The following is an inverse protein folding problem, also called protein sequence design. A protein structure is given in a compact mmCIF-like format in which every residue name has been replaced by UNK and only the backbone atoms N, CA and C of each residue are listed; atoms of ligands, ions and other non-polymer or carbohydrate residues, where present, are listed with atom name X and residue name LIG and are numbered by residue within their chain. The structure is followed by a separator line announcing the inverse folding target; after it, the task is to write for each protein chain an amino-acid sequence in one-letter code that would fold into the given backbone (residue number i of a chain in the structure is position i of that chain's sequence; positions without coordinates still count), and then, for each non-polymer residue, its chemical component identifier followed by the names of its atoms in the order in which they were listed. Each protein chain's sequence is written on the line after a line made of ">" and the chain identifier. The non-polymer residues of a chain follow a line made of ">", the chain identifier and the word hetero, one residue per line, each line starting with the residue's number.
data_IF_668088120396
#
_entry.id   IF_668088120396
#
_cell.length_a   1.000
_cell.length_b   1.000
_cell.length_c   1.000
_cell.angle_alpha   90.00
_cell.angle_beta   90.00
_cell.angle_gamma   90.00
#
_symmetry.space_group_name_H-M   'P 1'
#
loop_
_entity.id
_entity.type
_entity.pdbx_description
1 polymer ?
#
# COMPACT_ATOMS: atom_id res chain seq x y z
N UNK A 1 2.75 -0.55 17.33
CA UNK A 1 3.92 -1.34 18.19
C UNK A 1 5.21 -1.05 17.81
N UNK A 2 5.45 -1.43 16.24
CA UNK A 2 6.62 -1.18 15.45
C UNK A 2 7.53 0.24 15.49
N UNK A 3 6.55 1.34 14.92
CA UNK A 3 7.04 2.41 15.55
C UNK A 3 7.44 2.98 16.58
N UNK A 4 7.45 2.21 17.41
CA UNK A 4 8.03 2.59 19.00
C UNK A 4 9.15 1.86 19.08
N UNK A 5 9.74 0.55 18.43
CA UNK A 5 10.33 -0.16 18.45
C UNK A 5 11.92 0.16 17.24
N UNK A 6 11.24 1.04 15.91
CA UNK A 6 12.73 1.03 15.57
C UNK A 6 13.40 2.26 15.79
N UNK A 7 14.68 2.40 15.62
CA UNK A 7 15.78 2.75 16.34
C UNK A 7 15.56 4.12 14.92
N UNK A 8 16.12 5.36 15.56
CA UNK A 8 16.54 6.60 14.66
C UNK A 8 16.28 6.66 13.28
N UNK A 9 17.92 5.36 13.47
CA UNK A 9 18.21 5.10 12.01
C UNK A 9 17.33 4.40 11.30
N UNK A 10 16.19 3.43 11.62
CA UNK A 10 15.56 2.65 11.08
C UNK A 10 14.53 3.48 10.72
N UNK A 11 14.06 4.13 11.21
CA UNK A 11 12.98 5.44 10.91
C UNK A 11 13.09 6.17 9.31
N UNK A 12 14.47 6.59 9.75
CA UNK A 12 14.93 8.06 8.75
C UNK A 12 15.42 7.17 7.35
N UNK A 13 15.94 5.70 7.76
CA UNK A 13 15.86 5.17 6.20
C UNK A 13 14.51 4.71 5.46
N UNK A 14 13.52 3.99 6.57
CA UNK A 14 11.83 4.20 6.38
C UNK A 14 11.70 5.41 5.32
N UNK A 15 12.04 6.71 6.16
CA UNK A 15 11.57 8.22 5.52
C UNK A 15 11.94 8.31 4.42
N UNK A 16 13.44 8.43 4.32
CA UNK A 16 13.76 8.78 3.22
C UNK A 16 13.55 7.56 1.91
N UNK A 17 13.45 6.47 1.97
CA UNK A 17 12.65 5.65 0.51
C UNK A 17 11.43 5.91 0.32
N UNK A 18 10.63 6.34 1.62
CA UNK A 18 9.04 6.50 0.83
C UNK A 18 9.21 7.94 0.15
N UNK A 19 9.65 9.38 0.94
CA UNK A 19 9.59 10.38 0.49
C UNK A 19 10.26 10.86 -0.72
N UNK A 20 10.66 10.03 -1.66
CA UNK A 20 12.19 10.30 -2.68
C UNK A 20 11.20 11.57 -3.69
N UNK A 21 12.09 11.24 -4.93
CA UNK A 21 11.65 11.77 -6.12
C UNK A 21 10.48 11.21 -6.78
N UNK A 22 9.69 10.11 -6.02
CA UNK A 22 8.52 9.66 -6.43
C UNK A 22 7.58 10.84 -6.02
N UNK A 23 7.98 12.04 -5.42
CA UNK A 23 6.96 13.12 -5.19
C UNK A 23 7.55 13.96 -6.12
N UNK A 24 6.64 15.28 -6.48
CA UNK A 24 7.47 15.86 -7.56
C UNK A 24 8.02 17.43 -6.45
N UNK A 25 7.46 17.58 -5.45
CA UNK A 25 8.06 18.56 -4.92
C UNK A 25 8.71 17.47 -3.52
N UNK A 26 10.06 18.64 -2.99
CA UNK A 26 10.67 18.03 -1.77
C UNK A 26 9.55 18.46 -0.49
N UNK A 27 8.71 19.55 -0.62
CA UNK A 27 7.97 19.64 0.61
C UNK A 27 7.11 18.54 0.86
N UNK A 28 6.92 17.03 -0.07
CA UNK A 28 6.17 16.31 0.36
C UNK A 28 4.77 16.65 -0.16
N UNK A 29 4.20 17.31 1.12
CA UNK A 29 2.97 17.87 1.51
C UNK A 29 2.80 19.38 1.63
N UNK A 30 3.09 20.39 0.59
CA UNK A 30 3.55 21.65 0.78
C UNK A 30 1.91 22.46 1.62
N UNK A 31 2.08 23.69 2.07
CA UNK A 31 0.87 24.24 2.83
C UNK A 31 0.77 25.59 1.81
N UNK A 32 0.38 25.69 1.22
CA UNK A 32 -0.03 26.85 -0.13
C UNK A 32 -0.62 27.86 0.62
N UNK A 33 -0.51 28.87 0.54
CA UNK A 33 -1.15 30.01 0.88
C UNK A 33 -2.07 30.54 -0.67
N UNK A 34 -3.33 30.89 -0.14
CA UNK A 34 -3.99 31.94 -1.33
C UNK A 34 -4.86 32.03 -0.86
N UNK A 35 -5.27 33.82 -0.71
CA UNK A 35 -5.73 35.20 -0.52
C UNK A 35 -5.29 34.83 0.86
N UNK A 36 -6.52 34.51 1.63
CA UNK A 36 -6.89 34.54 3.19
C UNK A 36 -7.07 32.63 3.60
N UNK A 37 -6.90 32.01 2.96
CA UNK A 37 -7.02 30.67 3.12
C UNK A 37 -5.76 29.38 2.56
N UNK A 38 -5.22 28.93 3.88
CA UNK A 38 -4.42 27.81 3.41
C UNK A 38 -5.12 26.23 2.99
N UNK A 39 -3.87 25.73 2.08
CA UNK A 39 -4.47 24.52 1.00
C UNK A 39 -3.49 23.33 1.62
N UNK A 40 -3.05 22.38 1.87
CA UNK A 40 -2.46 21.34 2.12
C UNK A 40 -2.66 20.75 1.33
N UNK A 41 -1.81 20.42 -0.20
CA UNK A 41 -1.65 19.73 -1.11
C UNK A 41 -1.16 18.51 -0.85
N UNK A 42 -1.70 17.66 -1.01
CA UNK A 42 -1.88 16.54 -0.64
C UNK A 42 -1.64 15.12 -2.14
N UNK A 43 -1.39 15.32 -3.49
CA UNK A 43 -1.54 15.20 -4.72
C UNK A 43 -0.43 15.07 -4.98
N UNK A 44 0.85 15.42 -4.90
CA UNK A 44 2.32 15.21 -5.51
C UNK A 44 2.89 14.37 -5.42
N UNK A 45 2.05 13.11 -4.98
CA UNK A 45 2.82 11.70 -4.92
C UNK A 45 2.62 11.08 -6.26
N UNK A 46 3.19 10.11 -6.43
CA UNK A 46 3.17 8.83 -7.73
C UNK A 46 1.77 8.93 -8.49
N UNK A 47 0.58 8.39 -7.81
CA UNK A 47 -0.67 8.31 -8.24
C UNK A 47 -1.56 9.29 -8.50
N UNK A 48 -1.14 10.58 -7.59
CA UNK A 48 -2.30 11.82 -7.60
C UNK A 48 -2.77 11.82 -6.34
N UNK A 49 -3.09 10.89 -5.65
CA UNK A 49 -3.82 10.22 -4.29
C UNK A 49 -3.21 10.67 -2.89
N UNK A 50 -4.26 11.31 -1.74
CA UNK A 50 -3.70 11.38 -0.81
C UNK A 50 -3.06 10.56 0.01
N UNK A 51 -3.47 9.20 -0.54
CA UNK A 51 -3.21 8.10 0.00
C UNK A 51 -1.49 7.73 -0.03
N UNK A 52 -0.99 8.20 -1.31
CA UNK A 52 0.51 7.70 -1.37
C UNK A 52 1.34 8.56 -0.05
N UNK A 53 0.94 9.24 0.81
CA UNK A 53 1.44 9.76 1.98
C UNK A 53 1.43 8.27 3.22
N UNK A 54 0.59 7.44 3.02
CA UNK A 54 0.80 6.80 4.14
C UNK A 54 1.47 5.51 2.73
N UNK A 55 0.94 4.66 1.65
CA UNK A 55 1.27 3.94 1.46
C UNK A 55 2.47 3.97 0.80
N UNK A 56 3.24 5.06 0.82
CA UNK A 56 4.69 5.22 0.21
C UNK A 56 5.53 5.04 1.21
N UNK A 57 5.67 4.92 2.69
CA UNK A 57 5.95 4.43 3.94
C UNK A 57 5.75 3.31 4.27
N UNK A 58 4.77 2.51 4.16
CA UNK A 58 4.13 1.41 4.95
C UNK A 58 4.50 0.34 4.35
N UNK A 59 5.19 -0.16 2.91
CA UNK A 59 5.96 -1.44 2.94
C UNK A 59 7.03 -1.14 3.10
N UNK A 60 8.14 -0.32 3.64
CA UNK A 60 9.36 0.25 4.24
C UNK A 60 9.29 -0.24 5.93
N UNK A 61 8.52 0.24 6.53
CA UNK A 61 7.97 -0.31 8.03
C UNK A 61 7.74 -1.63 8.29
N UNK A 62 6.51 -1.91 7.56
CA UNK A 62 6.13 -3.06 7.27
C UNK A 62 7.61 -4.44 7.11
N UNK A 63 8.63 -4.15 6.20
CA UNK A 63 9.80 -4.69 5.95
C UNK A 63 10.24 -4.51 7.13
N UNK A 64 10.89 -3.77 7.77
CA UNK A 64 11.96 -3.16 8.84
C UNK A 64 11.59 -4.10 10.04
N UNK A 65 10.20 -4.26 10.06
CA UNK A 65 9.72 -4.94 11.48
C UNK A 65 10.06 -6.66 10.82
N UNK A 66 9.35 -6.96 10.27
CA UNK A 66 9.59 -8.16 9.57
C UNK A 66 10.86 -8.63 9.69
N UNK A 67 12.14 -8.02 9.12
CA UNK A 67 13.60 -8.10 9.91
C UNK A 67 13.63 -8.37 11.45
N UNK A 68 13.18 -7.78 11.66
CA UNK A 68 13.25 -7.30 13.45
C UNK A 68 12.98 -8.05 14.20
N UNK A 69 11.52 -9.11 13.72
CA UNK A 69 10.82 -10.32 14.46
C UNK A 69 11.50 -11.60 13.84
N UNK A 70 12.25 -11.70 12.76
CA UNK A 70 12.81 -12.49 12.43
C UNK A 70 11.95 -13.29 11.50
N UNK A 71 11.40 -12.39 10.67
CA UNK A 71 10.22 -13.30 9.80
C UNK A 71 10.98 -13.33 8.47
N UNK A 72 11.05 -14.43 7.84
CA UNK A 72 11.64 -14.92 6.63
C UNK A 72 10.71 -15.33 5.88
N UNK A 73 9.36 -15.21 6.16
CA UNK A 73 8.57 -15.59 4.70
C UNK A 73 8.12 -14.45 4.19
N UNK A 74 7.97 -14.61 2.44
CA UNK A 74 7.53 -13.12 1.85
C UNK A 74 6.21 -13.20 2.30
N UNK A 75 5.82 -11.89 2.31
CA UNK A 75 4.95 -10.61 2.54
C UNK A 75 3.49 -10.60 1.66
N UNK A 76 2.80 -11.57 1.42
CA UNK A 76 1.56 -10.81 0.37
C UNK A 76 0.50 -10.39 0.90
N UNK A 77 0.73 -9.26 0.59
CA UNK A 77 -0.77 -7.95 0.69
C UNK A 77 -1.71 -8.28 -0.18
N UNK A 78 -2.74 -8.67 0.29
CA UNK A 78 -3.75 -8.60 -0.37
C UNK A 78 -4.94 -7.10 -0.04
N UNK A 79 -4.99 -6.26 -1.07
CA UNK A 79 -6.50 -5.34 -0.98
C UNK A 79 -7.42 -5.50 -1.80
N UNK A 80 -8.71 -4.83 -1.69
CA UNK A 80 -9.71 -5.12 -2.37
C UNK A 80 -9.92 -2.98 -2.25
N UNK A 81 -10.26 -2.62 -3.44
CA UNK A 81 -10.20 -1.19 -3.89
C UNK A 81 -11.45 -0.63 -4.84
N UNK A 82 -11.78 -0.08 -4.26
CA UNK A 82 -12.87 1.06 -4.95
C UNK A 82 -12.24 1.93 -6.08
N UNK A 83 -10.64 1.81 -6.19
CA UNK A 83 -10.21 2.73 -7.06
C UNK A 83 -8.61 3.54 -6.09
N UNK A 84 -8.54 4.26 -5.24
CA UNK A 84 -7.57 5.18 -5.31
C UNK A 84 -6.74 4.38 -4.22
N UNK A 85 -6.70 3.34 -3.22
CA UNK A 85 -5.92 2.95 -2.38
C UNK A 85 -5.24 1.79 -3.07
N UNK A 86 -6.12 1.02 -3.81
CA UNK A 86 -5.79 -0.22 -4.61
C UNK A 86 -4.10 0.30 -5.60
N UNK A 87 -4.69 1.65 -6.25
CA UNK A 87 -3.20 2.28 -7.15
C UNK A 87 -2.03 2.40 -6.18
N UNK A 88 -2.44 3.34 -5.21
CA UNK A 88 -1.03 3.94 -4.35
C UNK A 88 -0.63 3.03 -3.68
N UNK A 89 -1.69 1.44 -3.15
CA UNK A 89 -0.50 0.36 -2.59
C UNK A 89 -0.16 0.05 -3.48
N UNK A 90 -0.44 -0.33 -4.42
CA UNK A 90 0.84 -1.10 -6.00
C UNK A 90 1.87 -0.32 -6.31
N UNK A 91 2.05 1.51 -6.20
CA UNK A 91 2.99 1.99 -6.20
C UNK A 91 3.67 1.79 -5.48
N UNK A 92 3.05 1.68 -3.76
CA UNK A 92 4.39 1.99 -3.05
C UNK A 92 4.68 0.85 -2.65
N UNK A 93 4.42 -0.45 -2.90
CA UNK A 93 4.97 -1.87 -3.10
C UNK A 93 5.82 -2.59 -3.87
N UNK A 94 5.58 -1.64 -4.93
CA UNK A 94 6.15 -1.73 -6.32
C UNK A 94 7.73 -2.04 -6.25
N UNK A 95 8.30 -3.41 -6.32
CA UNK A 95 9.55 -4.07 -6.36
C UNK A 95 10.33 -3.78 -5.01
N UNK A 96 9.57 -3.82 -4.32
CA UNK A 96 9.72 -3.92 -2.34
C UNK A 96 10.44 -5.16 -1.89
N UNK A 97 11.36 -5.62 -1.80
CA UNK A 97 12.09 -7.15 -1.72
C UNK A 97 11.15 -7.58 -0.63
N UNK A 98 10.65 -8.66 -0.21
CA UNK A 98 10.16 -9.88 0.47
C UNK A 98 8.73 -8.85 0.54
N UNK A 99 7.84 -8.93 -0.24
CA UNK A 99 6.68 -8.24 -0.82
C UNK A 99 6.20 -8.41 -2.20
N UNK A 100 4.82 -9.07 -1.77
CA UNK A 100 4.12 -8.79 -2.98
C UNK A 100 2.87 -8.26 -2.61
N UNK A 101 2.12 -7.89 -3.84
CA UNK A 101 0.80 -7.53 -3.40
C UNK A 101 -0.25 -7.52 -4.57
N UNK A 102 -1.41 -8.11 -4.52
CA UNK A 102 -2.46 -8.16 -4.96
C UNK A 102 -3.81 -7.34 -4.77
N UNK A 103 -4.22 -6.89 -5.79
CA UNK A 103 -5.18 -5.81 -6.07
C UNK A 103 -6.80 -6.25 -6.17
N UNK A 104 -7.64 -6.31 -6.04
CA UNK A 104 -8.94 -6.79 -6.31
C UNK A 104 -9.55 -5.63 -6.30
N UNK A 105 -10.17 -5.46 -7.65
CA UNK A 105 -11.32 -4.19 -7.76
C UNK A 105 -12.44 -4.55 -8.37
N UNK A 106 -13.81 -3.96 -8.35
CA UNK A 106 -14.74 -4.19 -9.43
C UNK A 106 -14.36 -4.18 -10.87
N UNK A 107 -14.97 -4.32 -11.76
CA UNK A 107 -14.23 -4.17 -13.18
C UNK A 107 -15.00 -2.86 -13.43
N UNK A 108 -16.72 -2.92 -13.69
CA UNK A 108 -16.64 -1.61 -13.61
C UNK A 108 -17.68 -0.84 -12.46
N UNK A 109 -16.63 -1.11 -11.26
CA UNK A 109 -16.65 -0.43 -10.31
C UNK A 109 -15.32 0.88 -9.90
N UNK A 110 -14.40 1.04 -10.81
CA UNK A 110 -13.19 2.16 -10.85
C UNK A 110 -13.86 3.27 -12.01
N UNK A 111 -13.35 4.47 -11.96
CA UNK A 111 -13.13 5.07 -13.07
C UNK A 111 -12.10 4.99 -14.23
N UNK A 112 -12.18 4.79 -15.36
CA UNK A 112 -11.12 4.39 -16.51
C UNK A 112 -9.76 4.75 -16.07
N UNK A 113 -9.39 5.81 -15.31
CA UNK A 113 -8.06 6.42 -15.03
C UNK A 113 -7.87 5.55 -13.79
N UNK A 114 -8.22 5.21 -13.13
CA UNK A 114 -8.04 4.39 -11.78
C UNK A 114 -7.82 2.80 -12.22
N UNK A 115 -8.80 2.35 -13.19
CA UNK A 115 -8.39 1.25 -13.79
C UNK A 115 -6.93 0.88 -14.68
N UNK A 116 -6.77 2.34 -15.09
CA UNK A 116 -5.88 2.00 -16.37
C UNK A 116 -4.57 1.95 -15.68
N UNK A 117 -4.14 3.36 -14.17
CA UNK A 117 -3.23 3.30 -13.33
C UNK A 117 -3.11 1.96 -12.68
N UNK A 118 -3.77 0.83 -12.58
CA UNK A 118 -3.75 -0.25 -12.05
C UNK A 118 -2.97 -1.24 -13.04
N UNK A 119 -3.92 -1.66 -14.25
CA UNK A 119 -3.05 -2.18 -14.97
C UNK A 119 -2.05 -1.73 -15.57
N UNK A 120 -1.50 -0.74 -15.42
CA UNK A 120 -0.29 -0.18 -15.96
C UNK A 120 0.53 0.27 -15.10
N UNK A 121 0.44 -0.46 -13.93
CA UNK A 121 1.73 -0.55 -12.38
C UNK A 121 2.33 -1.07 -12.94
N UNK A 122 4.00 -0.99 -12.82
CA UNK A 122 5.02 -1.75 -13.18
C UNK A 122 5.15 -2.62 -11.80
N UNK A 123 6.04 -3.55 -11.94
CA UNK A 123 6.72 -4.24 -10.68
C UNK A 123 6.69 -5.30 -10.46
N UNK A 124 7.74 -6.86 -10.83
CA UNK A 124 7.30 -7.92 -10.62
C UNK A 124 6.92 -8.51 -9.57
N UNK A 125 6.26 -7.41 -8.43
CA UNK A 125 5.97 -8.29 -7.35
C UNK A 125 4.22 -8.16 -7.17
N UNK A 126 3.66 -6.81 -8.01
CA UNK A 126 2.46 -6.48 -8.51
C UNK A 126 1.57 -7.14 -9.40
N UNK A 127 0.42 -7.81 -8.54
CA UNK A 127 -0.93 -8.53 -9.90
C UNK A 127 -2.22 -7.35 -9.26
N UNK A 128 -2.83 -7.57 -10.11
CA UNK A 128 -3.96 -6.95 -9.80
C UNK A 128 -5.35 -7.76 -11.00
N UNK A 129 -6.15 -7.88 -10.59
CA UNK A 129 -7.24 -8.77 -10.25
C UNK A 129 -8.94 -7.71 -10.43
N UNK A 130 -9.93 -7.78 -11.39
CA UNK A 130 -10.83 -7.84 -11.76
C UNK A 130 -11.85 -8.45 -11.48
N UNK A 131 -12.50 -7.93 -10.70
CA UNK A 131 -13.82 -9.00 -10.53
C UNK A 131 -15.22 -8.65 -10.89
N UNK A 132 -15.94 -9.57 -11.13
CA UNK A 132 -17.30 -9.42 -11.58
C UNK A 132 -18.34 -9.00 -10.32
N UNK A 133 -18.65 -7.93 -9.72
CA UNK A 133 -19.57 -7.90 -8.20
C UNK A 133 -18.82 -6.32 -8.60
N UNK A 134 -19.51 -5.90 -6.98
CA UNK A 134 -19.04 -4.72 -6.38
C UNK A 134 -17.95 -4.26 -5.36
N UNK A 135 -17.77 -3.48 -5.17
CA UNK A 135 -16.58 -3.35 -3.83
C UNK A 135 -16.65 -4.20 -2.63
N UNK A 136 -17.82 -4.34 -2.20
CA UNK A 136 -18.32 -5.43 -0.85
C UNK A 136 -18.12 -6.79 -1.45
N UNK A 137 -18.08 -7.21 -2.52
CA UNK A 137 -18.11 -8.44 -2.97
C UNK A 137 -16.35 -8.49 -3.53
N UNK A 138 -15.34 -7.45 -3.61
CA UNK A 138 -14.19 -7.87 -3.57
C UNK A 138 -13.69 -7.67 -2.16
N UNK A 139 -14.34 -6.78 -0.97
CA UNK A 139 -13.66 -6.82 0.43
C UNK A 139 -14.18 -8.07 1.23
N UNK A 140 -15.31 -8.76 0.84
CA UNK A 140 -16.18 -10.02 1.41
C UNK A 140 -14.74 -11.15 1.05
N UNK A 141 -14.45 -10.96 -0.42
CA UNK A 141 -13.47 -12.13 -0.87
C UNK A 141 -12.29 -12.27 -0.15
N UNK A 142 -11.73 -10.92 0.33
CA UNK A 142 -10.77 -10.79 0.56
C UNK A 142 -10.63 -11.01 2.02
N UNK A 143 -11.86 -11.21 2.75
CA UNK A 143 -11.57 -11.16 3.86
C UNK A 143 -12.37 -13.17 4.17
N UNK A 144 -12.76 -13.66 3.31
CA UNK A 144 -12.73 -15.00 3.44
C UNK A 144 -11.48 -15.50 3.11
N UNK A 145 -10.65 -14.89 2.30
CA UNK A 145 -9.34 -15.50 1.77
C UNK A 145 -8.30 -15.33 3.27
N UNK A 146 -8.50 -14.33 3.98
CA UNK A 146 -7.99 -13.79 5.13
C UNK A 146 -8.34 -14.84 6.45
N UNK A 147 -9.54 -15.64 6.25
CA UNK A 147 -10.33 -16.52 7.49
C UNK A 147 -9.77 -17.98 6.94
N UNK A 148 -9.29 -18.15 5.68
CA UNK A 148 -9.43 -19.24 5.09
C UNK A 148 -7.67 -19.97 5.92
N UNK A 149 -8.28 -21.32 7.08
CA UNK A 149 -7.23 -21.74 7.29
C UNK A 149 -6.02 -22.62 6.85
N UNK A 150 -6.96 -23.17 5.74
CA UNK A 150 -6.28 -24.32 4.80
C UNK A 150 -5.12 -23.50 4.07
N UNK A 151 -5.59 -22.32 3.26
CA UNK A 151 -4.95 -21.46 2.59
C UNK A 151 -3.53 -21.04 2.93
N UNK A 152 -4.43 -20.44 4.58
CA UNK A 152 -3.07 -20.13 5.28
C UNK A 152 -1.46 -20.53 5.33
N UNK A 153 -2.25 -22.24 6.12
CA UNK A 153 -1.47 -22.97 6.40
C UNK A 153 -0.41 -23.16 4.71
N UNK A 154 -1.17 -23.48 3.76
CA UNK A 154 -0.49 -23.90 2.52
C UNK A 154 0.57 -22.72 1.99
N UNK A 155 0.34 -21.33 2.04
CA UNK A 155 0.93 -20.64 1.58
C UNK A 155 2.27 -20.45 3.23
N UNK A 156 2.05 -20.45 4.05
CA UNK A 156 2.77 -20.61 5.48
C UNK A 156 4.36 -21.68 5.20
N UNK A 157 3.73 -23.14 4.63
CA UNK A 157 4.45 -24.00 3.83
C UNK A 157 5.33 -23.49 2.77
N UNK A 158 4.88 -22.60 1.82
CA UNK A 158 5.07 -21.88 0.99
C UNK A 158 6.47 -21.04 0.94
N UNK A 159 6.46 -20.50 2.39
CA UNK A 159 7.25 -19.27 2.62
C UNK A 159 6.44 -18.35 2.58
N UNK A 160 5.22 -18.31 2.42
CA UNK A 160 4.10 -16.88 2.09
C UNK A 160 4.03 -16.58 3.68
N UNK A 161 3.60 -15.17 3.98
CA UNK A 161 2.54 -14.75 5.06
C UNK A 161 1.67 -13.49 4.29
N UNK A 162 0.28 -13.73 4.62
CA UNK A 162 -0.73 -13.07 4.71
C UNK A 162 -0.32 -11.16 5.53
N UNK A 163 -0.94 -10.01 5.11
CA UNK A 163 -0.95 -9.06 5.27
C UNK A 163 -1.64 -8.30 4.62
N UNK A 164 -2.66 -6.92 5.13
CA UNK A 164 -3.38 -6.22 4.52
C UNK A 164 -2.37 -4.74 4.18
N UNK A 165 -3.13 -3.96 3.79
CA UNK A 165 -2.73 -2.96 2.95
C UNK A 165 -4.23 -1.82 2.86
N UNK A 166 -4.52 -1.47 3.96
CA UNK A 166 -5.93 -0.46 3.87
C UNK A 166 -5.97 1.43 4.58
N UNK A 167 -6.64 2.05 4.38
CA UNK A 167 -6.38 3.03 5.08
C UNK A 167 -6.80 3.53 5.77
N UNK A 168 -6.70 2.65 6.88
CA UNK A 168 -6.79 2.61 8.41
C UNK A 168 -5.62 2.25 8.83
N UNK A 169 -4.48 2.59 8.47
CA UNK A 169 -3.02 1.76 8.69
C UNK A 169 -2.67 3.29 9.47
N UNK A 170 -1.88 2.87 10.77
CA UNK A 170 -1.18 3.51 12.11
C UNK A 170 -0.26 4.85 11.23
N UNK A 171 0.11 4.47 10.08
CA UNK A 171 0.58 5.96 9.19
C UNK A 171 -0.41 6.44 8.90
N UNK A 172 -1.85 6.88 8.96
CA UNK A 172 -2.89 7.76 9.33
C UNK A 172 -2.88 8.20 10.42
N UNK A 173 -2.76 7.67 11.64
CA UNK A 173 -2.84 8.37 12.78
C UNK A 173 -1.42 9.54 13.19
N UNK A 174 -0.63 9.47 12.44
CA UNK A 174 0.97 10.05 13.16
C UNK A 174 0.80 11.65 12.31
#
# INVERSE_FOLDING_TARGET
>A
TTLFRSTEEELGNCINKAYDSKFDTPEIAPLVKKGNSYYLELFHGSTIAFKDMALSILPHLLTTAAKKNGVTNEIVILTATSGDTGKAAMAGFADVPGTRIIVFYPKDGVSPVQEKQMLTQKGENTAVVGIYGNFDDAQTGVKNIFNDKEMKEKLAGAGFQFSSANSINIGRLV
#
